data_IF_289982318398
#
_entry.id   IF_289982318398
#
_cell.length_a   1.000
_cell.length_b   1.000
_cell.length_c   1.000
_cell.angle_alpha   90.00
_cell.angle_beta   90.00
_cell.angle_gamma   90.00
#
_symmetry.space_group_name_H-M   'P 1'
#
loop_
_entity.id
_entity.type
_entity.pdbx_description
1 polymer ?
#
# COMPACT_ATOMS: atom_id res chain seq x y z
N UNK A 1 3.96 -6.27 -12.62
CA UNK A 1 3.72 -5.85 -11.08
C UNK A 1 5.35 -6.37 -10.84
N UNK A 2 6.08 -5.33 -10.45
CA UNK A 2 7.21 -5.76 -10.25
C UNK A 2 7.95 -6.47 -8.99
N UNK A 3 8.63 -7.33 -8.69
CA UNK A 3 8.76 -7.82 -7.77
C UNK A 3 10.02 -7.30 -7.11
N UNK A 4 9.63 -6.79 -6.06
CA UNK A 4 10.60 -6.31 -4.91
C UNK A 4 11.31 -7.62 -4.27
N UNK A 5 12.58 -7.67 -4.48
CA UNK A 5 13.74 -8.31 -3.21
C UNK A 5 13.01 -8.64 -1.43
N UNK A 6 13.02 -9.58 -1.53
CA UNK A 6 12.80 -10.02 -0.02
C UNK A 6 14.06 -10.35 0.66
N UNK A 7 14.23 -9.24 1.72
CA UNK A 7 15.93 -9.77 2.57
C UNK A 7 14.72 -9.02 3.99
N UNK A 8 13.70 -9.79 4.86
CA UNK A 8 13.04 -9.98 6.55
C UNK A 8 12.01 -10.65 6.10
N UNK A 9 11.37 -11.33 6.49
CA UNK A 9 10.14 -12.16 6.88
C UNK A 9 9.29 -10.76 7.87
N UNK A 10 8.64 -10.11 7.13
CA UNK A 10 7.93 -8.82 8.89
C UNK A 10 6.79 -9.59 9.01
N UNK A 11 7.19 -10.19 10.45
CA UNK A 11 6.24 -11.71 11.14
C UNK A 11 4.93 -10.43 11.85
N UNK A 12 4.01 -10.42 10.81
CA UNK A 12 2.83 -9.93 11.52
C UNK A 12 2.33 -10.77 12.28
N UNK A 13 2.16 -9.34 13.06
CA UNK A 13 1.42 -10.42 14.55
C UNK A 13 -0.25 -10.77 14.07
N UNK A 14 -0.11 -11.98 13.72
CA UNK A 14 -1.17 -12.93 13.59
C UNK A 14 -2.67 -12.62 14.32
N UNK A 15 -2.18 -12.37 15.54
CA UNK A 15 -3.48 -12.37 17.13
C UNK A 15 -4.25 -10.71 16.10
N UNK A 16 -3.50 -9.98 15.91
CA UNK A 16 -3.80 -8.57 15.90
C UNK A 16 -4.66 -8.68 14.27
N UNK A 17 -3.61 -8.78 13.46
CA UNK A 17 -4.46 -8.95 12.10
C UNK A 17 -5.49 -9.67 11.52
N UNK A 18 -5.75 -10.82 12.81
CA UNK A 18 -6.73 -11.95 11.95
C UNK A 18 -6.77 -12.68 10.96
N UNK A 19 -5.59 -12.55 10.43
CA UNK A 19 -5.28 -13.50 8.86
C UNK A 19 -5.61 -12.26 7.56
N UNK A 20 -5.65 -10.97 8.07
CA UNK A 20 -5.77 -10.11 6.89
C UNK A 20 -4.68 -9.62 6.21
N UNK A 21 -3.59 -9.66 7.10
CA UNK A 21 -1.73 -9.80 6.53
C UNK A 21 -1.63 -10.72 5.54
N UNK A 22 -2.76 -11.71 5.00
CA UNK A 22 -2.54 -12.60 3.75
C UNK A 22 -2.72 -12.24 2.70
N UNK A 23 -4.02 -11.39 2.94
CA UNK A 23 -4.19 -10.84 1.92
C UNK A 23 -3.81 -9.35 1.17
N UNK A 24 -2.97 -8.98 1.68
CA UNK A 24 -1.83 -7.75 1.10
C UNK A 24 -0.48 -8.35 0.88
N UNK A 25 0.13 -7.35 0.02
CA UNK A 25 1.33 -7.25 -0.36
C UNK A 25 2.28 -6.83 0.46
N UNK A 26 3.46 -6.93 1.10
CA UNK A 26 3.94 -6.69 2.07
C UNK A 26 5.69 -6.18 1.41
N UNK A 27 6.23 -5.18 1.23
CA UNK A 27 7.43 -5.13 0.81
C UNK A 27 8.41 -4.11 1.65
N UNK A 28 9.22 -4.67 2.35
CA UNK A 28 10.48 -4.40 3.52
C UNK A 28 11.30 -3.92 2.73
N UNK A 29 11.79 -2.53 2.61
CA UNK A 29 13.22 -1.90 2.22
C UNK A 29 14.63 -1.76 3.06
N UNK A 30 14.26 -2.54 4.33
CA UNK A 30 14.92 -2.41 5.55
C UNK A 30 16.47 -2.55 5.71
N UNK A 31 17.11 -3.02 4.32
CA UNK A 31 18.28 -3.43 4.07
C UNK A 31 19.56 -2.55 3.32
N UNK A 32 18.79 -1.85 2.81
CA UNK A 32 19.11 -0.21 1.70
C UNK A 32 20.14 0.50 2.53
N UNK A 33 21.43 1.51 1.86
CA UNK A 33 21.71 2.37 2.16
C UNK A 33 20.67 3.46 2.78
N UNK A 34 19.63 3.54 1.83
CA UNK A 34 18.78 5.09 2.18
C UNK A 34 17.46 4.04 1.44
N UNK A 35 16.76 3.39 2.59
CA UNK A 35 15.33 2.74 2.17
C UNK A 35 14.34 3.02 2.01
N UNK A 36 14.18 4.15 2.69
CA UNK A 36 13.14 5.49 2.49
C UNK A 36 13.12 6.28 0.70
N UNK A 37 14.50 6.26 0.67
CA UNK A 37 14.69 6.87 -0.95
C UNK A 37 14.56 6.06 -1.97
N UNK A 38 14.87 4.43 -2.03
CA UNK A 38 14.77 3.19 -2.83
C UNK A 38 13.10 3.12 -2.94
N UNK A 39 12.14 3.17 -1.58
CA UNK A 39 10.67 2.77 -2.22
C UNK A 39 10.08 3.53 -2.31
N UNK A 40 10.79 5.04 -2.26
CA UNK A 40 9.64 6.69 -3.26
C UNK A 40 10.18 6.51 -4.51
N UNK A 41 11.23 5.97 -5.07
CA UNK A 41 11.60 6.14 -6.39
C UNK A 41 11.08 4.95 -7.11
N UNK A 42 11.19 3.77 -6.39
CA UNK A 42 10.66 2.68 -7.07
C UNK A 42 8.85 3.13 -7.76
N UNK A 43 7.88 3.65 -6.32
CA UNK A 43 7.02 3.94 -6.51
C UNK A 43 6.53 5.09 -7.49
N UNK A 44 7.33 6.18 -7.40
CA UNK A 44 7.16 7.01 -8.52
C UNK A 44 7.67 6.43 -9.67
N UNK A 45 8.65 5.46 -10.26
CA UNK A 45 8.88 5.15 -11.24
C UNK A 45 7.64 4.37 -12.26
N UNK A 46 6.60 3.85 -11.05
CA UNK A 46 6.08 3.43 -11.36
C UNK A 46 4.52 4.23 -11.59
N UNK A 47 4.60 5.72 -10.93
CA UNK A 47 3.68 6.67 -11.46
C UNK A 47 2.95 6.94 -10.45
N UNK A 48 3.29 6.20 -9.31
CA UNK A 48 2.46 6.53 -7.82
C UNK A 48 3.33 8.15 -7.63
N UNK A 49 2.04 9.15 -6.45
CA UNK A 49 2.08 10.73 -6.49
C UNK A 49 2.32 10.00 -4.87
N UNK A 50 3.43 10.54 -3.72
CA UNK A 50 3.73 10.32 -2.92
C UNK A 50 2.47 11.47 -1.71
N UNK A 51 1.62 11.02 -1.17
CA UNK A 51 0.87 12.11 -0.16
C UNK A 51 1.68 11.70 1.43
N UNK A 52 2.05 12.34 2.02
CA UNK A 52 2.52 12.60 3.48
C UNK A 52 1.81 13.09 4.08
N UNK A 53 1.26 12.23 5.07
CA UNK A 53 0.43 12.79 6.28
C UNK A 53 1.74 13.51 7.40
N UNK A 54 0.68 15.01 7.83
CA UNK A 54 1.54 15.73 8.40
C UNK A 54 0.58 16.71 9.36
N UNK A 55 0.67 16.71 10.36
CA UNK A 55 0.20 18.04 11.66
C UNK A 55 0.72 19.12 10.97
N UNK A 56 2.07 19.89 10.34
CA UNK A 56 2.53 20.81 10.09
C UNK A 56 2.65 21.21 8.90
N UNK A 57 2.85 22.64 8.66
CA UNK A 57 3.21 23.01 6.89
C UNK A 57 2.15 23.19 6.03
N UNK A 58 2.48 23.56 4.87
CA UNK A 58 1.49 24.43 3.82
C UNK A 58 0.88 22.68 3.46
N UNK A 59 -0.58 22.16 4.00
CA UNK A 59 -1.02 20.83 4.04
C UNK A 59 -2.22 21.32 2.45
N UNK A 60 -3.25 20.22 1.72
CA UNK A 60 -4.70 20.40 1.44
C UNK A 60 -5.27 19.61 2.59
N UNK A 61 -6.70 20.31 2.33
CA UNK A 61 -7.21 18.84 3.37
C UNK A 61 -7.58 17.58 2.58
N UNK A 62 -8.05 16.72 3.21
CA UNK A 62 -7.79 15.02 2.94
C UNK A 62 -9.18 15.18 1.75
N UNK A 63 -9.96 16.12 1.81
CA UNK A 63 -11.22 16.57 0.77
C UNK A 63 -10.96 17.05 -0.51
N UNK A 64 -9.66 17.69 -0.36
CA UNK A 64 -9.23 18.17 -1.54
C UNK A 64 -8.01 17.63 -2.37
N UNK A 65 -7.51 16.39 -2.04
CA UNK A 65 -6.45 15.83 -2.64
C UNK A 65 -6.93 14.87 -3.95
N UNK A 66 -6.32 15.22 -4.65
CA UNK A 66 -6.63 14.87 -6.09
C UNK A 66 -6.76 13.48 -5.97
N UNK A 67 -7.73 12.86 -6.74
CA UNK A 67 -7.77 10.92 -6.96
C UNK A 67 -7.48 10.53 -8.26
N UNK A 68 -7.11 11.37 -8.77
CA UNK A 68 -6.84 11.18 -10.58
C UNK A 68 -5.53 10.24 -11.06
N UNK A 69 -4.86 9.72 -9.90
CA UNK A 69 -3.51 8.44 -10.30
C UNK A 69 -3.43 7.97 -9.05
N UNK A 70 -2.79 6.81 -9.03
CA UNK A 70 -2.32 6.43 -8.38
C UNK A 70 -1.44 6.72 -6.82
N UNK A 71 -1.88 6.71 -5.70
CA UNK A 71 -1.02 7.53 -4.55
C UNK A 71 -0.35 6.61 -3.76
N UNK A 72 0.64 6.80 -3.03
CA UNK A 72 1.14 6.20 -2.12
C UNK A 72 1.14 7.06 -1.05
N UNK A 73 0.26 6.77 0.44
CA UNK A 73 0.18 7.60 1.21
C UNK A 73 1.29 6.79 2.44
N UNK A 74 2.16 8.19 2.77
CA UNK A 74 3.30 8.12 3.90
C UNK A 74 2.81 8.39 4.92
N UNK A 75 2.61 7.68 6.39
CA UNK A 75 2.93 7.90 7.58
C UNK A 75 4.00 7.78 8.11
N UNK A 76 4.00 8.79 8.95
CA UNK A 76 5.43 8.80 10.09
C UNK A 76 5.47 8.33 11.41
N UNK A 77 6.28 7.85 12.27
CA UNK A 77 6.23 7.77 13.37
C UNK A 77 5.29 8.30 14.16
N UNK A 78 4.76 7.97 15.09
CA UNK A 78 4.42 8.30 16.83
C UNK A 78 5.58 9.41 17.40
N UNK A 79 6.96 9.45 17.47
CA UNK A 79 7.66 9.81 17.45
C UNK A 79 8.07 10.87 17.18
N UNK A 80 9.07 10.64 15.80
CA UNK A 80 9.66 11.33 15.02
C UNK A 80 8.95 11.86 14.03
N UNK A 81 7.44 11.78 13.75
CA UNK A 81 7.04 11.50 12.27
C UNK A 81 7.16 11.26 10.95
N UNK A 82 7.55 12.13 9.64
CA UNK A 82 7.72 12.26 8.71
C UNK A 82 9.60 12.56 8.45
N UNK A 83 9.91 11.77 8.08
CA UNK A 83 11.20 12.21 7.69
C UNK A 83 11.58 13.07 6.82
N UNK A 84 12.79 13.90 7.01
CA UNK A 84 12.78 14.75 6.26
C UNK A 84 13.19 14.03 4.57
N UNK A 85 13.73 13.11 4.14
CA UNK A 85 13.58 12.00 2.87
C UNK A 85 12.50 12.48 2.32
N UNK A 86 11.29 12.28 3.22
CA UNK A 86 9.62 11.63 2.72
C UNK A 86 9.30 13.56 2.35
N UNK A 87 9.79 14.28 3.20
CA UNK A 87 9.07 15.87 3.08
C UNK A 87 9.50 16.30 1.91
N UNK A 88 10.85 15.73 1.34
CA UNK A 88 11.69 16.39 -0.28
C UNK A 88 10.73 15.79 -0.96
N UNK A 89 10.63 14.12 -1.02
CA UNK A 89 10.10 13.96 -2.08
C UNK A 89 8.61 13.86 -2.22
N UNK A 90 7.76 14.20 -1.19
CA UNK A 90 5.97 14.75 -0.71
C UNK A 90 5.82 14.88 -2.46
N UNK A 91 4.86 14.45 -3.10
CA UNK A 91 3.88 15.11 -4.02
C UNK A 91 2.77 16.24 -3.18
N UNK A 92 2.34 15.81 -2.54
CA UNK A 92 1.49 16.16 -1.30
C UNK A 92 1.48 16.01 0.30
N UNK A 93 1.26 17.24 0.69
CA UNK A 93 0.88 16.96 1.93
C UNK A 93 -0.58 17.17 2.80
N UNK A 94 -1.01 16.21 3.12
CA UNK A 94 -1.91 15.66 4.12
C UNK A 94 -2.56 16.18 5.41
N UNK A 95 -3.53 16.58 5.54
CA UNK A 95 -3.61 16.51 7.41
C UNK A 95 -4.68 16.35 7.92
N UNK A 96 -4.95 15.10 8.52
CA UNK A 96 -6.20 14.41 8.94
C UNK A 96 -6.84 15.43 10.31
N UNK A 97 -7.97 15.95 10.12
CA UNK A 97 -8.64 17.02 11.36
C UNK A 97 -7.95 16.66 12.10
N UNK A 98 -7.85 17.38 13.11
CA UNK A 98 -8.24 16.70 15.28
C UNK A 98 -8.42 18.06 16.12
N UNK A 99 -9.11 17.88 16.73
CA UNK A 99 -9.95 18.64 17.69
C UNK A 99 -9.28 18.25 19.13
N UNK A 100 -9.17 19.11 19.93
CA UNK A 100 -8.38 19.06 21.31
C UNK A 100 -7.18 18.80 21.80
N UNK A 101 -6.65 18.41 22.91
CA UNK A 101 -5.25 18.57 23.03
C UNK A 101 -4.21 17.93 22.75
N UNK A 102 -4.69 16.53 22.32
CA UNK A 102 -3.63 16.13 21.51
C UNK A 102 -3.28 16.30 20.07
N UNK A 103 -1.98 15.68 19.77
CA UNK A 103 -1.33 16.70 18.21
C UNK A 103 -1.31 15.71 17.34
N UNK A 104 -1.96 14.09 17.49
CA UNK A 104 -1.73 13.10 16.66
C UNK A 104 -3.26 12.01 16.97
N UNK A 105 -3.02 11.46 15.96
CA UNK A 105 -3.98 9.91 16.08
C UNK A 105 -2.53 9.14 16.40
N UNK A 106 -3.48 7.77 16.68
CA UNK A 106 -2.62 6.79 16.76
C UNK A 106 -2.10 6.50 15.49
N UNK A 107 -1.16 5.72 14.85
CA UNK A 107 -1.19 5.53 13.78
C UNK A 107 -2.50 4.66 12.94
N UNK A 108 -2.69 3.58 13.21
CA UNK A 108 -3.61 2.84 12.93
C UNK A 108 -5.41 3.46 12.93
N UNK A 109 -5.15 4.28 13.65
CA UNK A 109 -6.04 5.57 13.36
C UNK A 109 -6.52 6.26 12.47
N UNK A 110 -5.03 6.76 12.47
CA UNK A 110 -4.67 7.62 11.25
C UNK A 110 -4.83 6.94 9.77
N UNK A 111 -4.30 5.78 9.35
CA UNK A 111 -4.31 4.78 8.30
C UNK A 111 -5.88 4.99 8.01
N UNK A 112 -6.15 4.51 8.96
CA UNK A 112 -7.68 3.70 9.02
C UNK A 112 -8.99 5.12 8.16
N UNK A 113 -8.96 6.38 8.86
CA UNK A 113 -9.68 7.18 8.49
C UNK A 113 -9.36 7.96 7.34
N UNK A 114 -8.28 7.78 7.04
CA UNK A 114 -7.28 8.37 5.65
C UNK A 114 -7.80 7.69 4.65
N UNK A 115 -7.98 6.22 4.53
CA UNK A 115 -8.20 5.36 3.70
C UNK A 115 -9.91 5.22 4.21
N UNK A 116 -10.61 5.51 4.54
CA UNK A 116 -12.16 5.14 4.53
C UNK A 116 -12.44 6.79 4.03
N UNK A 117 -11.70 7.55 4.13
CA UNK A 117 -12.02 9.20 3.44
C UNK A 117 -11.55 9.09 1.69
N UNK A 118 -10.99 8.61 1.70
CA UNK A 118 -10.35 8.39 0.78
C UNK A 118 -11.43 7.39 -0.07
N UNK A 119 -11.43 5.95 0.45
CA UNK A 119 -12.82 5.39 -0.32
C UNK A 119 -13.89 6.16 -0.60
N UNK A 120 -14.79 6.29 0.49
CA UNK A 120 -15.61 7.20 0.13
C UNK A 120 -15.93 8.52 -1.21
N UNK A 121 -14.67 9.03 -0.96
CA UNK A 121 -14.61 10.30 -2.25
C UNK A 121 -14.46 9.27 -2.94
N UNK A 122 -13.80 8.27 -3.76
CA UNK A 122 -13.54 7.63 -4.93
C UNK A 122 -14.78 7.15 -5.46
N UNK A 123 -16.07 6.17 -4.34
CA UNK A 123 -17.63 5.82 -4.67
C UNK A 123 -18.12 7.32 -4.91
N UNK A 124 -18.27 8.11 -4.43
CA UNK A 124 -18.90 9.57 -4.31
C UNK A 124 -18.52 10.64 -5.53
N UNK A 125 -17.67 10.22 -6.35
CA UNK A 125 -17.20 11.15 -7.46
C UNK A 125 -16.75 9.75 -8.65
N UNK A 126 -17.43 8.81 -8.42
CA UNK A 126 -17.17 7.76 -9.87
C UNK A 126 -16.49 7.24 -10.34
N UNK A 127 -15.18 7.29 -9.05
CA UNK A 127 -13.58 7.68 -9.94
C UNK A 127 -13.64 5.70 -9.62
N UNK A 128 -13.03 5.48 -10.97
CA UNK A 128 -12.79 3.76 -11.25
C UNK A 128 -11.39 3.56 -10.21
N UNK A 129 -11.59 2.31 -9.11
CA UNK A 129 -9.95 1.95 -8.13
C UNK A 129 -10.33 0.16 -8.79
N UNK A 130 -11.02 -0.18 -9.27
CA UNK A 130 -11.26 -1.19 -9.89
C UNK A 130 -9.49 -1.98 -10.34
N UNK A 131 -9.25 -3.10 -10.02
CA UNK A 131 -8.29 -4.03 -10.48
C UNK A 131 -8.96 -4.71 -12.01
N UNK A 132 -8.18 -4.47 -12.81
CA UNK A 132 -8.49 -4.95 -14.21
C UNK A 132 -8.84 -6.67 -14.27
N UNK A 133 -9.66 -7.08 -15.29
CA UNK A 133 -9.64 -8.33 -14.52
C UNK A 133 -8.75 -9.60 -15.28
N UNK A 134 -7.18 -8.67 -15.43
CA UNK A 134 -6.31 -9.67 -15.56
C UNK A 134 -5.57 -9.74 -14.13
N UNK A 135 -5.56 -8.72 -13.86
CA UNK A 135 -5.19 -8.83 -12.13
C UNK A 135 -5.75 -9.10 -10.86
N UNK A 136 -7.20 -8.93 -11.42
CA UNK A 136 -8.14 -9.93 -10.99
C UNK A 136 -7.66 -11.32 -10.71
N UNK A 137 -7.61 -11.62 -11.50
CA UNK A 137 -7.24 -13.03 -11.95
C UNK A 137 -6.01 -13.71 -11.57
N UNK A 138 -4.81 -12.80 -11.51
CA UNK A 138 -3.47 -13.30 -11.32
C UNK A 138 -3.49 -13.31 -9.13
N UNK A 139 -4.01 -11.98 -8.93
CA UNK A 139 -4.55 -12.21 -7.43
C UNK A 139 -5.47 -13.21 -6.67
N UNK A 140 -6.44 -13.73 -7.62
CA UNK A 140 -7.16 -15.07 -7.09
C UNK A 140 -6.08 -16.00 -7.48
N UNK A 141 -5.47 -16.19 -8.11
CA UNK A 141 -4.43 -17.48 -8.16
C UNK A 141 -3.82 -17.35 -7.24
N UNK A 142 -2.92 -16.57 -6.88
CA UNK A 142 -1.81 -16.55 -5.75
C UNK A 142 -2.16 -16.50 -4.59
N UNK A 143 -4.07 -15.60 -3.94
CA UNK A 143 -4.82 -16.17 -2.52
C UNK A 143 -5.14 -17.91 -2.94
N UNK A 144 -5.43 -18.02 -4.14
CA UNK A 144 -5.66 -19.95 -4.17
C UNK A 144 -4.81 -20.75 -3.75
N UNK A 145 -3.58 -20.19 -4.05
CA UNK A 145 -2.21 -21.20 -3.70
C UNK A 145 -1.96 -20.99 -2.13
N UNK A 146 -1.95 -19.62 -1.87
CA UNK A 146 -2.18 -19.56 -0.39
C UNK A 146 -3.48 -20.53 0.55
N UNK A 147 -4.36 -20.92 0.23
CA UNK A 147 -5.73 -21.38 0.63
C UNK A 147 -5.10 -22.93 0.75
N UNK A 148 -4.71 -23.28 -0.48
CA UNK A 148 -5.05 -25.18 -1.00
C UNK A 148 -3.59 -25.87 -0.98
N UNK A 149 -3.90 -26.85 0.04
CA UNK A 149 -2.82 -27.24 0.11
C UNK A 149 -2.00 -28.01 -0.92
N UNK A 150 -0.59 -27.52 -0.83
CA UNK A 150 -0.19 -28.07 -1.86
C UNK A 150 0.09 -27.00 -3.37
N UNK A 151 -0.95 -25.68 -3.09
CA UNK A 151 -1.38 -25.49 -4.15
C UNK A 151 -0.57 -24.29 -5.02
N UNK A 152 0.87 -24.56 -4.50
CA UNK A 152 2.10 -23.93 -5.97
C UNK A 152 2.38 -25.24 -6.47
N UNK A 153 2.50 -26.09 -5.90
CA UNK A 153 2.75 -27.74 -6.63
C UNK A 153 1.55 -27.83 -7.78
N UNK A 154 0.46 -27.58 -7.21
CA UNK A 154 -1.16 -27.68 -8.38
C UNK A 154 -1.04 -26.93 -9.10
N UNK A 155 -0.44 -25.61 -9.27
CA UNK A 155 -0.63 -24.23 -9.96
C UNK A 155 0.40 -25.11 -11.01
N UNK A 156 2.14 -24.93 -10.72
CA UNK A 156 2.56 -26.02 -11.42
C UNK A 156 2.22 -26.60 -12.64
N UNK A 157 1.70 -27.74 -12.02
CA UNK A 157 0.95 -28.80 -12.53
C UNK A 157 0.18 -28.70 -13.58
N UNK A 158 -0.52 -27.38 -13.05
CA UNK A 158 -1.64 -27.16 -14.42
C UNK A 158 -1.16 -26.10 -15.65
N UNK A 159 -0.29 -25.41 -15.07
CA UNK A 159 0.65 -24.64 -16.43
C UNK A 159 1.06 -25.33 -17.24
N UNK A 160 1.80 -26.36 -16.68
CA UNK A 160 2.68 -27.67 -17.16
C UNK A 160 1.47 -28.32 -18.05
N UNK A 161 0.57 -28.90 -17.82
CA UNK A 161 -0.71 -29.62 -18.91
C UNK A 161 -1.17 -28.00 -19.47
N UNK A 162 -1.37 -26.63 -19.73
CA UNK A 162 -1.82 -26.16 -20.46
C UNK A 162 -0.64 -25.64 -21.28
N UNK A 163 0.62 -26.02 -21.24
CA UNK A 163 1.72 -25.52 -22.39
C UNK A 163 1.93 -26.74 -23.28
N UNK A 164 1.29 -28.01 -22.72
CA UNK A 164 1.33 -29.40 -23.67
C UNK A 164 0.02 -29.46 -24.59
N UNK A 165 -0.73 -28.83 -23.67
CA UNK A 165 -2.11 -28.68 -25.04
C UNK A 165 -1.79 -27.21 -25.92
N UNK A 166 -1.26 -26.36 -26.10
CA UNK A 166 -0.84 -25.06 -26.76
C UNK A 166 0.05 -25.46 -27.73
N UNK A 167 0.60 -26.41 -28.07
CA UNK A 167 2.31 -27.28 -28.74
C UNK A 167 1.01 -28.27 -30.02
#
# INVERSE_FOLDING_TARGET
MRTIKKNNEYKIQRYISRGAGRWVHLYDYGSGISPTLECLNELKSIGYKIVATTPHEKYIKLSELPLDCPMALVFGTEMDGISSEVIDNADYFVKIPMYGFTESYNISVAVALTLQSIRNRLENENISFDLSKEEQIKLKIKWATKIIRDGDKIEQEIRRRLMEKTK
#
